data_IF_203670437190
#
_entry.id   IF_203670437190
#
_cell.length_a   1.000
_cell.length_b   1.000
_cell.length_c   1.000
_cell.angle_alpha   90.00
_cell.angle_beta   90.00
_cell.angle_gamma   90.00
#
_symmetry.space_group_name_H-M   'P 1'
#
loop_
_entity.id
_entity.type
_entity.pdbx_description
1 polymer ?
#
# COMPACT_ATOMS: atom_id res chain seq x y z
N UNK A 1 50.05 72.70 -43.14
CA UNK A 1 51.48 71.86 -43.61
C UNK A 1 51.75 70.57 -43.08
N UNK A 2 51.54 69.78 -42.76
CA UNK A 2 52.59 68.52 -42.04
C UNK A 2 51.11 67.55 -40.66
N UNK A 3 50.85 66.74 -40.63
CA UNK A 3 50.26 66.04 -40.35
C UNK A 3 51.22 65.45 -39.20
N UNK A 4 51.09 64.50 -38.09
CA UNK A 4 51.59 63.27 -37.41
C UNK A 4 50.42 62.89 -36.70
N UNK A 5 50.29 61.65 -37.16
CA UNK A 5 49.02 60.88 -36.76
C UNK A 5 49.61 60.28 -35.09
N UNK A 6 48.99 60.42 -34.27
CA UNK A 6 49.26 59.31 -33.11
C UNK A 6 47.84 58.50 -32.78
N UNK A 7 47.82 57.34 -33.02
CA UNK A 7 46.88 56.33 -32.98
C UNK A 7 47.20 56.06 -30.69
N UNK A 8 45.79 56.02 -30.71
CA UNK A 8 45.03 55.44 -29.39
C UNK A 8 44.26 54.95 -29.69
N UNK A 9 44.55 53.42 -28.56
CA UNK A 9 43.78 52.00 -29.12
C UNK A 9 42.94 52.32 -27.75
N UNK A 10 41.76 51.80 -28.35
CA UNK A 10 40.76 51.72 -27.56
C UNK A 10 40.74 50.53 -26.64
N UNK A 11 40.50 50.80 -25.42
CA UNK A 11 40.01 49.11 -24.43
C UNK A 11 38.66 49.21 -24.71
N UNK A 12 38.33 47.73 -25.25
CA UNK A 12 36.93 47.58 -24.49
C UNK A 12 37.09 46.98 -23.69
N UNK A 13 36.32 47.40 -22.38
CA UNK A 13 35.61 46.72 -21.23
C UNK A 13 34.44 45.41 -21.62
N UNK A 14 34.73 44.49 -21.47
CA UNK A 14 33.59 44.01 -21.67
C UNK A 14 33.25 43.52 -20.15
N UNK A 15 32.11 43.88 -20.06
CA UNK A 15 31.05 43.41 -18.30
C UNK A 15 30.60 42.47 -18.76
N UNK A 16 30.94 41.09 -18.47
CA UNK A 16 30.57 39.70 -17.99
C UNK A 16 29.45 40.05 -17.37
N UNK A 17 28.02 40.10 -17.50
CA UNK A 17 26.67 40.01 -16.93
C UNK A 17 26.57 38.81 -16.34
N UNK A 18 26.56 38.38 -15.20
CA UNK A 18 26.20 37.32 -14.15
C UNK A 18 25.01 36.83 -14.31
N UNK A 19 23.93 36.20 -15.57
CA UNK A 19 22.58 35.87 -15.20
C UNK A 19 22.91 34.76 -14.57
N UNK A 20 22.31 34.93 -13.03
CA UNK A 20 21.91 34.22 -12.08
C UNK A 20 20.40 33.78 -12.80
N UNK A 21 21.21 32.18 -13.01
CA UNK A 21 20.03 31.18 -13.42
C UNK A 21 19.20 31.10 -12.15
N UNK A 22 18.15 31.23 -11.79
CA UNK A 22 17.16 30.78 -11.05
C UNK A 22 16.53 29.59 -11.78
N UNK A 23 17.42 28.53 -11.19
CA UNK A 23 16.48 27.47 -10.90
C UNK A 23 15.91 27.09 -10.78
N UNK A 24 14.33 26.96 -11.40
CA UNK A 24 13.19 26.45 -10.48
C UNK A 24 13.10 25.28 -9.72
N UNK A 25 12.34 25.50 -8.64
CA UNK A 25 12.58 23.74 -7.66
C UNK A 25 11.90 22.73 -8.80
N UNK A 26 12.65 21.78 -8.80
CA UNK A 26 12.04 20.82 -9.74
C UNK A 26 10.62 20.34 -9.20
N UNK A 27 9.73 20.49 -9.93
CA UNK A 27 8.25 20.40 -10.24
C UNK A 27 7.93 19.08 -9.33
N UNK A 28 6.88 19.07 -8.00
CA UNK A 28 6.45 18.15 -7.19
C UNK A 28 6.09 16.64 -8.47
N UNK A 29 6.77 15.42 -7.77
CA UNK A 29 6.20 14.43 -8.43
C UNK A 29 4.82 13.78 -7.07
N UNK A 30 4.55 14.79 -6.81
CA UNK A 30 3.31 14.92 -6.31
C UNK A 30 2.09 14.27 -7.19
N UNK A 31 1.28 13.27 -6.83
CA UNK A 31 0.70 12.51 -8.33
C UNK A 31 -0.56 13.55 -8.21
N UNK A 32 -0.55 14.16 -9.69
CA UNK A 32 -1.55 15.30 -9.88
C UNK A 32 -3.18 14.61 -9.81
N UNK A 33 -3.52 13.46 -9.47
CA UNK A 33 -4.84 12.63 -9.14
C UNK A 33 -5.57 13.65 -7.45
N UNK A 34 -6.61 14.03 -8.20
CA UNK A 34 -7.88 14.37 -7.33
C UNK A 34 -8.60 13.11 -6.85
N UNK A 35 -9.57 13.01 -5.35
CA UNK A 35 -9.87 12.06 -5.28
C UNK A 35 -11.38 11.91 -6.46
N UNK A 36 -11.62 13.22 -6.38
CA UNK A 36 -13.11 13.13 -7.14
C UNK A 36 -12.59 12.76 -8.89
N UNK A 37 -11.78 12.29 -9.53
CA UNK A 37 -11.44 11.80 -10.76
C UNK A 37 -11.81 10.92 -10.53
N UNK A 38 -12.71 10.38 -9.73
CA UNK A 38 -13.36 8.65 -10.33
C UNK A 38 -14.62 8.50 -11.32
N UNK A 39 -14.36 7.48 -11.24
CA UNK A 39 -15.40 7.38 -12.43
C UNK A 39 -16.87 7.92 -12.22
N UNK A 40 -17.63 8.08 -13.17
CA UNK A 40 -19.14 8.71 -12.84
C UNK A 40 -20.10 8.06 -12.94
N UNK A 41 -19.77 6.42 -13.04
CA UNK A 41 -20.77 5.12 -12.65
C UNK A 41 -20.94 4.78 -11.06
N UNK A 42 -20.02 5.28 -10.32
CA UNK A 42 -20.21 5.04 -8.59
C UNK A 42 -21.13 6.10 -8.18
N UNK A 43 -21.81 5.26 -7.88
CA UNK A 43 -23.17 5.71 -7.06
C UNK A 43 -23.31 6.78 -5.42
N UNK A 44 -23.46 8.03 -6.27
CA UNK A 44 -23.57 9.59 -5.31
C UNK A 44 -24.25 8.57 -4.17
N UNK A 45 -24.22 8.38 -2.67
CA UNK A 45 -24.87 8.24 -1.61
C UNK A 45 -24.93 9.15 -0.62
N UNK A 46 -25.74 9.46 0.13
CA UNK A 46 -26.15 9.84 1.31
C UNK A 46 -24.90 9.28 2.47
N UNK A 47 -24.21 8.56 2.28
CA UNK A 47 -23.61 7.42 2.98
C UNK A 47 -23.97 7.11 4.51
N UNK A 48 -25.71 6.44 4.40
CA UNK A 48 -25.69 5.81 5.13
C UNK A 48 -25.74 4.07 4.55
N UNK A 49 -25.24 3.54 5.16
CA UNK A 49 -24.04 2.03 4.43
C UNK A 49 -25.49 1.05 4.53
N UNK A 50 -26.41 1.03 5.72
CA UNK A 50 -28.09 0.21 6.09
C UNK A 50 -28.46 0.58 4.80
N UNK A 51 -28.65 1.57 4.40
CA UNK A 51 -30.09 2.20 3.13
C UNK A 51 -29.22 1.44 1.79
N UNK A 52 -27.55 1.85 1.38
CA UNK A 52 -27.03 1.83 0.30
C UNK A 52 -26.81 -0.20 -0.29
N UNK A 53 -26.57 -0.84 1.61
CA UNK A 53 -26.68 -2.03 0.99
C UNK A 53 -27.86 -2.83 0.72
N UNK A 54 -29.03 -2.10 1.58
CA UNK A 54 -30.44 -2.24 1.32
C UNK A 54 -30.52 -2.62 -0.03
N UNK A 55 -30.46 -0.90 -0.90
CA UNK A 55 -30.80 -0.38 -2.24
C UNK A 55 -29.95 -1.65 -2.92
N UNK A 56 -28.58 -2.14 -3.05
CA UNK A 56 -27.97 -2.88 -3.36
C UNK A 56 -28.41 -3.95 -3.94
N UNK A 57 -28.50 -4.90 -2.49
CA UNK A 57 -29.38 -5.83 -2.82
C UNK A 57 -30.64 -6.05 -3.40
N UNK A 58 -31.15 -5.05 -3.44
CA UNK A 58 -32.77 -5.00 -4.08
C UNK A 58 -32.24 -4.87 -5.51
N UNK A 59 -31.48 -4.48 -6.19
CA UNK A 59 -30.87 -4.60 -7.37
C UNK A 59 -30.15 -5.94 -7.72
N UNK A 60 -29.94 -6.73 -6.64
CA UNK A 60 -28.92 -8.05 -7.36
C UNK A 60 -27.44 -7.32 -7.02
N UNK A 61 -27.70 -6.85 -6.27
CA UNK A 61 -25.46 -6.38 -6.25
C UNK A 61 -25.50 -6.35 -4.77
N UNK A 62 -23.85 -6.34 -4.85
CA UNK A 62 -22.85 -6.48 -3.76
C UNK A 62 -22.74 -4.70 -3.25
N UNK A 63 -22.76 -4.39 -2.36
CA UNK A 63 -21.58 -3.00 -1.96
C UNK A 63 -20.50 -3.13 -1.91
N UNK A 64 -19.60 -2.18 -3.02
CA UNK A 64 -17.87 -1.99 -2.78
C UNK A 64 -17.80 -0.73 -2.08
N UNK A 65 -17.33 -0.51 -0.91
CA UNK A 65 -16.82 0.68 -0.70
C UNK A 65 -15.11 1.62 -1.17
N UNK A 66 -14.98 2.27 -1.88
CA UNK A 66 -13.47 3.05 -2.58
C UNK A 66 -13.12 3.77 -1.33
N UNK A 67 -12.09 3.48 -0.61
CA UNK A 67 -11.38 4.81 0.20
C UNK A 67 -10.24 5.30 -1.02
N UNK A 68 -10.18 6.67 -0.79
CA UNK A 68 -9.12 7.13 -1.66
C UNK A 68 -8.90 8.36 -0.70
N UNK A 69 -7.79 9.61 -1.51
CA UNK A 69 -7.23 10.76 -1.12
C UNK A 69 -6.45 10.89 -2.56
N UNK A 70 -6.72 12.36 -2.63
CA UNK A 70 -6.25 13.44 -3.48
C UNK A 70 -4.18 13.05 -3.02
N UNK A 71 -3.80 13.16 -4.47
CA UNK A 71 -2.20 12.96 -4.75
C UNK A 71 -1.58 11.73 -4.35
N UNK A 72 -2.68 10.23 -4.53
CA UNK A 72 -2.40 8.74 -4.49
C UNK A 72 -1.96 8.38 -5.29
N UNK A 73 -1.19 7.86 -5.96
CA UNK A 73 -0.70 7.42 -7.28
C UNK A 73 -0.82 6.24 -7.23
N UNK A 74 -1.27 5.23 -6.19
CA UNK A 74 -1.86 4.16 -6.25
C UNK A 74 -3.76 4.32 -6.74
N UNK A 75 -4.00 5.46 -6.46
CA UNK A 75 -5.26 5.14 -6.76
C UNK A 75 -5.59 5.75 -8.37
N UNK A 76 -4.89 6.73 -8.56
CA UNK A 76 -4.30 6.67 -9.73
C UNK A 76 -4.79 5.29 -10.75
N UNK A 77 -3.48 4.66 -10.23
CA UNK A 77 -3.40 3.44 -11.29
C UNK A 77 -4.41 2.92 -10.74
N UNK A 78 -5.25 2.79 -10.38
CA UNK A 78 -6.82 1.58 -10.05
C UNK A 78 -7.77 2.50 -11.28
N UNK A 79 -7.85 3.65 -10.99
CA UNK A 79 -8.78 4.40 -11.87
C UNK A 79 -8.27 4.36 -13.45
N UNK A 80 -7.02 4.88 -13.92
CA UNK A 80 -6.50 4.29 -15.12
C UNK A 80 -6.41 3.49 -15.69
N UNK A 81 -5.64 2.08 -14.79
CA UNK A 81 -5.57 1.35 -15.39
C UNK A 81 -6.38 -0.35 -15.07
N UNK A 82 -7.56 0.14 -13.96
CA UNK A 82 -8.11 -0.83 -13.71
C UNK A 82 -9.84 -0.67 -14.52
N UNK A 83 -10.41 0.46 -13.88
CA UNK A 83 -11.70 0.95 -14.41
C UNK A 83 -11.90 1.74 -15.85
N UNK A 84 -10.51 1.50 -16.52
CA UNK A 84 -10.67 1.96 -18.00
C UNK A 84 -10.97 0.40 -18.82
N UNK A 85 -10.43 -0.86 -18.05
CA UNK A 85 -11.12 -1.63 -18.73
C UNK A 85 -12.04 -2.56 -18.84
N UNK A 86 -12.76 -2.92 -20.01
CA UNK A 86 -13.98 -3.12 -20.43
C UNK A 86 -14.70 -4.07 -19.72
N UNK A 87 -14.27 -5.08 -19.48
CA UNK A 87 -14.44 -6.25 -18.56
C UNK A 87 -14.47 -5.90 -17.54
N UNK A 88 -13.37 -5.52 -16.64
CA UNK A 88 -13.73 -4.73 -15.02
C UNK A 88 -14.47 -3.73 -14.69
N UNK A 89 -14.98 -2.95 -15.83
CA UNK A 89 -16.00 -2.14 -16.03
C UNK A 89 -17.22 -2.84 -15.92
N UNK A 90 -17.61 -3.68 -16.80
CA UNK A 90 -18.48 -4.59 -16.82
C UNK A 90 -19.14 -5.27 -15.86
N UNK A 91 -18.14 -6.11 -15.31
CA UNK A 91 -18.71 -7.02 -13.98
C UNK A 91 -18.89 -6.11 -12.74
N UNK A 92 -17.83 -5.07 -12.32
CA UNK A 92 -18.20 -4.12 -11.50
C UNK A 92 -19.56 -3.68 -11.59
N UNK A 93 -20.15 -3.23 -12.66
CA UNK A 93 -21.35 -2.04 -12.45
C UNK A 93 -22.35 -2.91 -12.69
N UNK A 94 -22.26 -4.73 -13.31
CA UNK A 94 -23.30 -5.35 -13.05
C UNK A 94 -23.31 -6.08 -11.71
N UNK A 95 -22.55 -6.50 -11.11
CA UNK A 95 -22.91 -6.73 -9.54
C UNK A 95 -21.98 -6.05 -8.58
N UNK A 96 -21.86 -4.54 -8.15
CA UNK A 96 -21.24 -4.06 -7.35
C UNK A 96 -22.51 -2.56 -7.78
N UNK A 97 -22.60 -1.83 -6.66
CA UNK A 97 -23.00 -0.15 -6.39
C UNK A 97 -21.37 0.23 -5.84
N UNK A 98 -20.79 1.11 -6.70
CA UNK A 98 -19.65 1.48 -5.77
C UNK A 98 -19.39 2.59 -5.10
N UNK A 99 -19.23 2.99 -3.49
CA UNK A 99 -19.02 4.49 -3.34
C UNK A 99 -17.77 4.54 -2.63
N UNK A 100 -17.60 5.60 -3.05
CA UNK A 100 -16.35 6.97 -2.78
C UNK A 100 -16.23 7.14 -1.08
N UNK A 101 -15.05 7.12 -0.32
CA UNK A 101 -14.91 7.55 0.76
C UNK A 101 -13.83 8.40 0.42
N UNK A 102 -13.60 9.71 1.05
CA UNK A 102 -12.01 9.92 1.00
C UNK A 102 -11.50 9.94 2.61
N UNK A 103 -10.36 9.62 2.81
CA UNK A 103 -9.77 9.36 3.88
C UNK A 103 -10.10 10.30 4.56
N UNK A 104 -9.68 11.71 4.32
CA UNK A 104 -9.63 13.04 5.14
C UNK A 104 -10.91 14.00 4.99
N UNK A 105 -11.84 13.36 4.21
CA UNK A 105 -13.16 13.79 3.87
C UNK A 105 -13.71 14.33 5.46
N UNK A 106 -14.80 15.16 5.81
CA UNK A 106 -15.59 15.33 6.44
C UNK A 106 -17.24 15.16 6.31
N UNK A 107 -18.23 14.75 5.26
CA UNK A 107 -19.34 14.28 4.99
C UNK A 107 -19.65 12.92 5.85
N UNK A 108 -20.58 13.27 6.78
CA UNK A 108 -21.05 12.29 7.77
C UNK A 108 -21.71 11.14 7.00
N UNK A 109 -20.84 10.15 7.78
CA UNK A 109 -21.13 8.22 6.93
C UNK A 109 -22.11 7.83 8.32
N UNK A 110 -23.09 6.86 8.36
CA UNK A 110 -23.84 6.27 8.92
C UNK A 110 -23.19 4.72 8.74
N UNK A 111 -22.33 4.10 9.38
CA UNK A 111 -21.64 2.61 9.86
C UNK A 111 -23.15 1.96 9.70
N UNK A 112 -22.79 0.63 9.48
CA UNK A 112 -23.96 -0.75 10.10
C UNK A 112 -24.06 -0.87 11.28
N UNK A 113 -23.34 0.01 12.74
CA UNK A 113 -23.49 -0.16 14.09
C UNK A 113 -24.32 0.82 14.22
N UNK A 114 -25.15 1.99 13.62
CA UNK A 114 -26.20 3.40 13.60
C UNK A 114 -25.07 4.21 14.23
N UNK A 115 -23.99 4.09 13.94
CA UNK A 115 -23.07 5.48 14.57
C UNK A 115 -22.81 6.26 13.33
N UNK A 116 -22.78 7.60 13.11
CA UNK A 116 -22.93 8.07 12.29
C UNK A 116 -20.57 9.05 12.59
N UNK A 117 -20.12 9.01 11.90
CA UNK A 117 -18.71 9.39 11.84
C UNK A 117 -18.67 10.40 10.63
N UNK A 118 -17.37 11.44 11.11
CA UNK A 118 -16.95 11.65 9.45
C UNK A 118 -16.48 10.47 8.72
N UNK A 119 -16.16 10.59 7.11
CA UNK A 119 -15.33 10.01 6.13
C UNK A 119 -14.21 9.60 7.35
N UNK A 120 -13.11 11.01 7.51
CA UNK A 120 -11.98 10.30 8.49
C UNK A 120 -12.03 9.27 9.32
N UNK A 121 -13.10 9.89 10.35
CA UNK A 121 -13.23 9.01 11.47
C UNK A 121 -13.73 7.74 11.02
N UNK A 122 -14.05 7.42 10.10
CA UNK A 122 -14.85 6.20 9.63
C UNK A 122 -13.65 5.17 9.05
N UNK A 123 -12.59 6.12 8.33
CA UNK A 123 -11.38 5.95 7.74
C UNK A 123 -10.63 5.15 8.96
N UNK A 124 -10.37 5.67 9.66
CA UNK A 124 -9.79 5.62 11.22
C UNK A 124 -10.40 4.31 11.21
N UNK A 125 -11.46 4.25 11.86
CA UNK A 125 -12.06 3.00 12.69
C UNK A 125 -12.47 1.82 12.40
N UNK A 126 -12.50 1.80 10.69
CA UNK A 126 -12.50 0.28 9.78
C UNK A 126 -10.08 -0.01 9.36
N UNK A 127 -9.78 1.16 10.19
CA UNK A 127 -7.92 1.05 10.28
C UNK A 127 -7.67 0.85 8.86
N UNK A 128 -8.02 2.11 7.60
CA UNK A 128 -7.24 1.86 6.84
C UNK A 128 -6.43 2.99 6.69
N UNK A 129 -5.20 2.26 6.30
CA UNK A 129 -3.89 2.52 6.39
C UNK A 129 -2.79 2.87 5.03
N UNK A 130 -4.03 2.25 3.84
CA UNK A 130 -3.28 2.62 2.63
C UNK A 130 -4.55 3.00 2.07
N UNK A 131 -4.20 3.21 0.73
CA UNK A 131 -4.94 4.23 -0.73
C UNK A 131 -4.45 3.73 -1.99
N UNK A 132 -5.34 3.04 -2.80
CA UNK A 132 -6.35 2.59 -2.52
C UNK A 132 -6.86 1.32 -1.34
N UNK A 133 -7.77 1.42 -0.23
CA UNK A 133 -8.40 0.48 -0.04
C UNK A 133 -9.80 -0.07 -0.65
N UNK A 134 -10.35 -1.09 -0.67
CA UNK A 134 -11.19 -1.70 -1.49
C UNK A 134 -12.12 -2.66 -0.49
N UNK A 135 -13.50 -1.95 0.18
CA UNK A 135 -14.50 -3.56 0.87
C UNK A 135 -15.18 -3.73 0.00
N UNK A 136 -15.65 -4.66 0.05
CA UNK A 136 -16.97 -5.60 -0.39
C UNK A 136 -17.58 -5.79 0.34
N UNK A 137 -18.79 -5.77 0.65
CA UNK A 137 -19.91 -5.85 1.76
C UNK A 137 -20.77 -7.30 0.80
N UNK A 138 -20.89 -8.06 1.52
CA UNK A 138 -22.46 -8.67 1.48
C UNK A 138 -23.53 -8.33 1.41
N UNK A 139 -25.08 -8.62 1.43
CA UNK A 139 -26.40 -8.56 1.64
C UNK A 139 -26.42 -8.09 2.85
N UNK A 140 -25.54 -8.35 4.22
CA UNK A 140 -25.74 -8.86 5.96
C UNK A 140 -24.92 -7.54 6.26
N UNK A 141 -24.08 -6.43 5.13
CA UNK A 141 -22.95 -5.73 5.76
C UNK A 141 -21.80 -6.12 6.50
N UNK A 142 -21.29 -7.59 6.09
CA UNK A 142 -20.35 -8.00 6.58
C UNK A 142 -19.03 -8.08 5.50
N UNK A 143 -17.88 -7.47 5.99
CA UNK A 143 -16.92 -7.50 4.84
C UNK A 143 -16.17 -8.97 4.42
N UNK A 144 -16.91 -9.21 3.01
CA UNK A 144 -16.18 -10.27 2.75
C UNK A 144 -14.94 -10.62 1.88
N UNK A 145 -14.47 -9.15 1.95
CA UNK A 145 -13.30 -9.21 0.72
C UNK A 145 -12.80 -7.70 1.17
N UNK A 146 -11.39 -7.62 2.07
CA UNK A 146 -10.94 -6.35 1.79
C UNK A 146 -9.32 -6.34 0.94
N UNK A 147 -9.05 -5.25 0.23
CA UNK A 147 -8.17 -5.22 -0.71
C UNK A 147 -7.18 -3.65 -0.16
N UNK A 148 -5.74 -4.08 -0.01
CA UNK A 148 -5.11 -2.75 0.44
C UNK A 148 -4.57 -2.52 -0.75
N UNK A 149 -4.63 -1.57 -0.79
CA UNK A 149 -3.27 -1.03 -2.26
C UNK A 149 -3.89 -1.22 -3.27
N UNK A 150 -3.07 -1.34 -4.51
CA UNK A 150 -3.40 -1.23 -5.99
C UNK A 150 -3.00 -2.97 -5.83
N UNK A 151 -4.33 -3.48 -6.77
CA UNK A 151 -4.08 -4.57 -7.20
C UNK A 151 -3.98 -4.98 -8.68
N UNK A 152 -2.91 -5.12 -9.46
CA UNK A 152 -3.34 -5.64 -10.97
C UNK A 152 -4.53 -5.94 -11.65
N UNK A 153 -4.62 -5.79 -12.91
CA UNK A 153 -6.04 -5.81 -13.73
C UNK A 153 -6.29 -7.18 -13.46
N UNK A 154 -5.37 -8.30 -13.52
CA UNK A 154 -5.55 -9.71 -13.39
C UNK A 154 -6.32 -10.06 -11.92
N UNK A 155 -5.45 -9.44 -10.95
CA UNK A 155 -5.79 -10.12 -9.64
C UNK A 155 -7.22 -9.22 -9.23
N UNK A 156 -7.34 -7.98 -10.41
CA UNK A 156 -8.24 -7.42 -9.26
C UNK A 156 -9.84 -8.16 -10.00
N UNK A 157 -9.88 -8.64 -11.19
CA UNK A 157 -10.84 -9.26 -11.62
C UNK A 157 -11.15 -10.25 -11.22
N UNK A 158 -9.82 -11.05 -10.61
CA UNK A 158 -10.15 -12.49 -9.94
C UNK A 158 -10.81 -11.75 -8.49
N UNK A 159 -10.81 -10.58 -8.12
CA UNK A 159 -11.66 -10.57 -6.63
C UNK A 159 -12.62 -10.06 -6.83
N UNK A 160 -13.35 -9.22 -8.01
CA UNK A 160 -14.73 -9.04 -8.48
C UNK A 160 -15.23 -10.23 -8.59
N UNK A 161 -14.54 -11.40 -9.35
CA UNK A 161 -14.67 -12.62 -9.18
C UNK A 161 -15.48 -13.56 -8.62
N UNK A 162 -14.36 -13.21 -7.45
CA UNK A 162 -14.68 -14.25 -6.28
C UNK A 162 -16.06 -13.75 -5.13
N UNK A 163 -15.71 -12.27 -4.97
CA UNK A 163 -16.96 -12.04 -4.33
C UNK A 163 -18.53 -11.78 -5.09
N UNK A 164 -18.29 -11.51 -6.31
CA UNK A 164 -19.91 -11.80 -7.42
C UNK A 164 -20.29 -13.49 -7.44
N UNK A 165 -19.18 -13.90 -7.54
CA UNK A 165 -20.13 -15.12 -7.13
C UNK A 165 -19.76 -16.18 -5.65
N UNK A 166 -19.86 -15.41 -4.90
CA UNK A 166 -19.82 -15.58 -3.36
C UNK A 166 -19.26 -16.55 -2.72
N UNK A 167 -18.17 -16.93 -3.51
CA UNK A 167 -17.16 -17.49 -3.36
C UNK A 167 -16.69 -17.80 -1.87
N UNK A 168 -16.98 -16.73 -1.11
CA UNK A 168 -16.19 -16.28 0.86
C UNK A 168 -17.03 -18.21 1.34
N UNK A 169 -18.06 -18.26 0.98
CA UNK A 169 -19.10 -19.34 1.84
C UNK A 169 -17.52 -20.56 1.82
N UNK A 170 -16.91 -20.56 0.59
CA UNK A 170 -16.34 -21.80 0.44
C UNK A 170 -15.17 -22.15 0.58
N UNK A 171 -14.48 -20.84 -0.07
CA UNK A 171 -13.01 -20.88 0.25
C UNK A 171 -12.38 -19.74 0.43
N UNK A 172 -11.47 -19.13 1.11
CA UNK A 172 -10.73 -18.25 1.14
C UNK A 172 -10.43 -17.57 -0.02
N UNK A 173 -9.88 -15.94 -0.34
CA UNK A 173 -9.85 -15.24 -1.28
C UNK A 173 -7.96 -15.98 -2.08
N UNK A 174 -7.11 -16.04 -1.17
CA UNK A 174 -5.99 -16.66 -0.93
C UNK A 174 -5.88 -18.16 -1.88
N UNK A 175 -6.81 -18.82 -0.93
CA UNK A 175 -6.93 -20.17 -1.52
C UNK A 175 -7.75 -20.07 -3.20
N UNK A 176 -8.36 -19.15 -3.43
CA UNK A 176 -8.76 -18.87 -4.80
C UNK A 176 -8.28 -18.81 -5.80
N UNK A 177 -7.05 -17.69 -5.66
CA UNK A 177 -6.05 -17.03 -6.42
C UNK A 177 -5.63 -18.53 -6.81
N UNK A 178 -4.96 -19.24 -5.77
CA UNK A 178 -3.84 -20.06 -5.98
C UNK A 178 -4.35 -21.62 -6.64
N UNK A 179 -6.11 -21.62 -6.92
CA UNK A 179 -6.33 -22.33 -7.36
C UNK A 179 -6.02 -22.45 -9.02
N UNK A 180 -6.81 -20.18 -9.25
CA UNK A 180 -6.98 -19.75 -10.38
C UNK A 180 -5.57 -19.65 -11.16
N UNK A 181 -4.27 -19.77 -10.34
CA UNK A 181 -2.61 -19.67 -10.92
C UNK A 181 -2.03 -21.22 -10.60
N UNK A 182 -2.28 -22.02 -11.90
CA UNK A 182 -1.20 -22.94 -11.44
C UNK A 182 0.29 -22.87 -10.79
N UNK A 183 0.15 -22.10 -9.82
CA UNK A 183 1.59 -21.18 -9.32
C UNK A 183 2.96 -22.59 -9.43
N UNK A 184 3.63 -22.51 -10.17
CA UNK A 184 4.75 -23.02 -10.30
C UNK A 184 5.37 -23.16 -9.04
N UNK A 185 5.92 -24.57 -9.22
CA UNK A 185 6.68 -24.90 -7.89
C UNK A 185 8.30 -24.34 -8.38
N UNK A 186 8.59 -23.42 -7.05
CA UNK A 186 10.02 -22.81 -7.48
C UNK A 186 10.19 -21.90 -5.93
N UNK A 187 12.04 -21.46 -6.12
CA UNK A 187 12.25 -21.19 -4.18
C UNK A 187 12.14 -19.94 -4.08
N UNK A 188 11.83 -19.05 -3.38
CA UNK A 188 11.43 -18.30 -2.57
C UNK A 188 12.95 -17.35 -2.81
N UNK A 189 13.18 -15.82 -2.91
CA UNK A 189 14.53 -15.59 -3.30
C UNK A 189 14.88 -15.26 -1.75
N UNK A 190 16.56 -15.52 -1.66
CA UNK A 190 17.45 -15.21 -0.51
C UNK A 190 17.55 -13.76 -0.60
N UNK A 191 17.84 -13.36 0.65
CA UNK A 191 18.87 -12.10 0.55
C UNK A 191 19.45 -12.08 2.61
N UNK A 192 20.58 -11.57 2.67
CA UNK A 192 21.62 -11.83 3.06
C UNK A 192 21.24 -11.42 4.32
N UNK A 193 20.34 -10.74 4.68
CA UNK A 193 19.73 -10.50 6.07
C UNK A 193 18.89 -11.16 6.38
N UNK A 194 18.08 -12.04 6.04
CA UNK A 194 17.47 -13.39 6.52
C UNK A 194 17.60 -13.94 7.39
N UNK A 195 16.85 -14.61 8.61
CA UNK A 195 17.41 -15.41 9.51
C UNK A 195 17.05 -16.62 9.09
N UNK A 196 18.36 -17.67 9.14
CA UNK A 196 18.11 -18.94 8.51
C UNK A 196 17.13 -19.67 9.27
N UNK A 197 16.82 -21.13 8.85
CA UNK A 197 16.35 -22.36 9.28
C UNK A 197 16.91 -23.09 10.60
N UNK A 198 16.38 -23.37 11.22
CA UNK A 198 14.64 -23.35 12.19
C UNK A 198 14.41 -22.03 12.43
N UNK A 199 13.75 -21.74 12.03
CA UNK A 199 12.29 -19.82 12.44
C UNK A 199 12.21 -19.99 13.99
N UNK A 200 12.58 -19.88 14.60
CA UNK A 200 12.54 -19.76 16.02
C UNK A 200 12.28 -18.24 16.65
N UNK A 201 11.14 -17.68 16.58
CA UNK A 201 10.31 -15.99 16.56
C UNK A 201 10.19 -15.58 17.53
N UNK A 202 9.60 -17.01 18.49
CA UNK A 202 9.30 -16.26 20.04
C UNK A 202 10.03 -15.32 20.84
N UNK A 203 9.01 -14.14 21.56
CA UNK A 203 9.43 -13.12 21.61
C UNK A 203 8.50 -12.39 23.18
N UNK A 204 7.88 -13.47 23.44
CA UNK A 204 6.39 -13.50 24.61
C UNK A 204 7.28 -13.35 26.65
N UNK A 205 7.98 -14.65 25.87
CA UNK A 205 8.69 -15.37 26.81
C UNK A 205 10.39 -14.29 27.34
N UNK A 206 10.69 -13.77 26.51
CA UNK A 206 12.11 -12.74 26.56
C UNK A 206 11.94 -11.85 25.29
N UNK A 207 12.05 -10.51 25.50
CA UNK A 207 12.12 -9.61 25.07
C UNK A 207 13.09 -9.46 24.00
N UNK A 208 13.07 -9.61 22.30
CA UNK A 208 14.06 -9.70 21.35
C UNK A 208 14.91 -7.72 21.72
N UNK A 209 16.18 -7.86 20.87
CA UNK A 209 16.71 -6.24 20.94
C UNK A 209 16.17 -5.42 19.62
N UNK A 210 15.58 -5.83 19.19
CA UNK A 210 15.31 -5.19 17.82
C UNK A 210 13.79 -5.71 17.64
N UNK A 211 12.60 -5.10 16.63
CA UNK A 211 11.49 -5.67 16.39
C UNK A 211 11.36 -6.48 15.02
N UNK A 212 10.72 -7.36 15.27
CA UNK A 212 10.45 -7.93 13.77
C UNK A 212 9.71 -7.86 12.84
N UNK A 213 10.53 -8.37 11.60
CA UNK A 213 9.92 -7.86 9.84
C UNK A 213 9.83 -9.24 9.68
N UNK A 214 8.38 -9.69 8.92
CA UNK A 214 8.12 -11.14 8.50
C UNK A 214 7.66 -10.97 7.25
N UNK A 215 8.60 -11.03 6.69
CA UNK A 215 8.06 -11.32 4.50
C UNK A 215 7.47 -12.93 4.62
N UNK A 216 6.32 -12.30 3.87
CA UNK A 216 5.38 -13.68 3.56
C UNK A 216 5.26 -13.60 2.38
N UNK A 217 5.73 -14.56 1.49
CA UNK A 217 5.75 -14.74 -0.13
C UNK A 217 5.52 -16.25 -0.64
N UNK A 218 5.54 -15.82 -1.85
CA UNK A 218 5.29 -17.58 -2.64
C UNK A 218 6.36 -17.79 -3.99
N UNK A 219 6.49 -18.75 -4.10
CA UNK A 219 7.34 -18.92 -5.34
C UNK A 219 6.28 -17.85 -6.69
N UNK A 220 7.19 -17.70 -7.34
CA UNK A 220 6.24 -17.19 -8.98
C UNK A 220 5.78 -15.85 -8.84
N UNK A 221 6.12 -15.18 -7.98
CA UNK A 221 5.29 -13.73 -7.48
C UNK A 221 6.00 -12.88 -8.15
N UNK A 222 5.45 -12.57 -9.32
CA UNK A 222 5.87 -11.25 -9.97
C UNK A 222 6.45 -9.76 -8.95
N UNK A 223 5.23 -9.28 -7.61
CA UNK A 223 5.61 -8.42 -7.29
C UNK A 223 6.82 -8.56 -5.94
N UNK A 224 7.25 -10.17 -5.86
CA UNK A 224 8.33 -10.17 -4.66
C UNK A 224 9.42 -10.41 -5.69
N UNK A 225 9.07 -10.62 -7.14
CA UNK A 225 10.50 -10.40 -7.64
C UNK A 225 11.00 -8.68 -7.52
N UNK A 226 9.91 -7.98 -8.16
CA UNK A 226 10.16 -6.33 -8.10
C UNK A 226 10.90 -6.40 -6.63
N UNK A 227 10.04 -6.53 -5.87
CA UNK A 227 10.39 -5.92 -4.43
C UNK A 227 11.95 -6.48 -3.53
N UNK A 228 12.47 -8.08 -4.28
CA UNK A 228 13.71 -8.49 -3.70
C UNK A 228 14.60 -7.73 -5.23
N UNK A 229 14.27 -7.21 -6.34
CA UNK A 229 15.13 -7.09 -7.24
C UNK A 229 15.47 -5.34 -7.02
N UNK A 230 14.52 -4.23 -6.84
CA UNK A 230 14.53 -3.30 -6.39
C UNK A 230 14.67 -2.81 -5.11
N UNK A 231 13.33 -3.11 -4.55
CA UNK A 231 13.41 -2.38 -3.18
C UNK A 231 13.92 -2.81 -1.77
N UNK A 232 14.70 -3.95 -1.89
CA UNK A 232 15.06 -5.08 -0.93
C UNK A 232 16.85 -4.43 -1.03
N UNK A 233 17.37 -3.99 -2.08
CA UNK A 233 18.54 -3.83 -3.01
C UNK A 233 19.01 -2.55 -2.88
N UNK A 234 18.20 -1.21 -3.04
CA UNK A 234 18.25 0.02 -2.36
C UNK A 234 18.83 0.19 -0.94
N UNK A 235 19.99 0.92 -1.09
CA UNK A 235 21.18 1.59 0.16
C UNK A 235 19.77 1.57 0.70
N UNK A 236 18.92 2.51 0.83
CA UNK A 236 18.21 3.53 2.19
C UNK A 236 17.51 2.10 2.74
N UNK A 237 16.80 1.13 2.06
CA UNK A 237 16.15 -0.06 2.36
C UNK A 237 17.10 -0.79 3.24
N UNK A 238 17.92 -1.31 2.81
CA UNK A 238 19.53 -1.87 3.75
C UNK A 238 19.73 -0.94 4.82
N UNK A 239 19.67 0.03 4.67
CA UNK A 239 19.74 0.76 5.67
C UNK A 239 18.53 0.73 7.76
N UNK A 240 17.53 0.78 6.88
CA UNK A 240 16.58 0.53 7.58
C UNK A 240 16.45 -0.85 8.11
N UNK A 241 16.17 -1.85 7.10
CA UNK A 241 15.73 -3.15 7.44
C UNK A 241 17.14 -3.98 8.07
N UNK A 242 18.37 -3.18 8.44
CA UNK A 242 19.44 -3.94 10.02
C UNK A 242 18.40 -3.43 11.48
N UNK A 243 17.78 -2.46 11.30
CA UNK A 243 17.22 -2.21 12.67
C UNK A 243 16.05 -3.50 13.18
N UNK A 244 15.99 -4.45 11.95
CA UNK A 244 14.99 -5.86 12.45
C UNK A 244 15.97 -6.73 12.58
N UNK A 245 14.79 -7.83 13.16
CA UNK A 245 14.97 -9.37 12.91
C UNK A 245 13.80 -9.36 11.88
N UNK A 246 14.70 -10.16 10.55
CA UNK A 246 14.07 -10.13 9.64
C UNK A 246 13.75 -11.95 9.13
N UNK A 247 12.35 -12.03 9.15
CA UNK A 247 12.01 -14.00 8.38
C UNK A 247 11.17 -13.84 7.45
N UNK A 248 11.78 -14.83 6.55
CA UNK A 248 10.97 -14.58 5.35
C UNK A 248 9.87 -16.29 5.35
N UNK A 249 8.84 -16.19 5.33
CA UNK A 249 7.59 -16.98 5.40
C UNK A 249 7.05 -17.75 3.97
N UNK A 250 7.00 -18.87 3.52
CA UNK A 250 6.31 -19.18 2.07
C UNK A 250 5.16 -19.48 2.75
N UNK A 251 3.79 -18.73 2.27
CA UNK A 251 2.37 -18.93 2.35
C UNK A 251 1.65 -20.54 2.28
N UNK A 252 2.51 -21.08 0.99
CA UNK A 252 2.14 -22.63 0.69
C UNK A 252 3.10 -23.16 1.27
N UNK A 253 3.79 -22.81 2.33
CA UNK A 253 5.14 -23.74 2.60
C UNK A 253 4.88 -24.88 3.56
N UNK A 254 5.36 -25.92 4.22
CA UNK A 254 5.09 -26.99 5.34
C UNK A 254 6.28 -26.84 6.04
N UNK A 255 7.30 -26.27 6.09
CA UNK A 255 8.30 -25.89 7.15
C UNK A 255 7.22 -25.39 8.73
N UNK A 256 7.94 -26.26 9.90
CA UNK A 256 7.69 -25.68 10.91
C UNK A 256 8.26 -24.33 11.06
N UNK A 257 7.29 -23.28 11.93
CA UNK A 257 7.92 -22.17 12.56
C UNK A 257 7.13 -22.23 13.37
N UNK A 258 8.20 -21.37 15.08
CA UNK A 258 7.81 -21.04 15.96
C UNK A 258 7.28 -19.57 16.05
N UNK A 259 6.24 -19.19 15.84
CA UNK A 259 5.05 -17.89 16.33
C UNK A 259 5.98 -16.65 17.27
N UNK A 260 5.64 -15.33 17.16
CA UNK A 260 6.18 -14.69 17.99
C UNK A 260 5.60 -14.90 19.54
N UNK A 261 4.45 -15.72 19.38
CA UNK A 261 3.86 -15.98 20.78
C UNK A 261 4.38 -17.14 21.32
N UNK A 262 5.01 -18.01 20.52
CA UNK A 262 5.82 -19.39 21.02
C UNK A 262 4.77 -20.76 20.35
N UNK A 263 3.72 -20.60 19.40
CA UNK A 263 3.03 -21.83 18.96
C UNK A 263 3.81 -22.27 17.65
N UNK A 264 4.05 -23.27 17.44
CA UNK A 264 4.45 -24.32 16.58
C UNK A 264 3.53 -24.31 15.51
N UNK A 265 3.81 -23.89 14.72
CA UNK A 265 2.63 -23.88 13.34
C UNK A 265 3.80 -24.33 12.07
N UNK A 266 3.25 -24.62 10.67
CA UNK A 266 4.04 -24.62 10.05
C UNK A 266 3.53 -23.57 9.23
N UNK A 267 4.47 -22.99 8.09
CA UNK A 267 4.45 -21.70 7.58
C UNK A 267 3.05 -21.56 6.77
N UNK A 268 2.32 -22.12 6.25
CA UNK A 268 1.08 -22.08 5.50
C UNK A 268 0.07 -21.93 6.53
N UNK A 269 0.11 -22.35 8.19
CA UNK A 269 -1.21 -22.63 8.94
C UNK A 269 -0.96 -21.32 9.58
N UNK A 270 0.97 -20.71 9.63
CA UNK A 270 0.61 -19.25 9.92
C UNK A 270 0.09 -18.91 9.19
N UNK A 271 0.10 -18.12 7.97
CA UNK A 271 0.21 -17.45 7.35
C UNK A 271 -1.57 -16.75 7.15
N UNK A 272 -2.21 -18.23 7.10
CA UNK A 272 -3.16 -18.11 6.80
C UNK A 272 -3.99 -17.90 8.57
N UNK A 273 -3.33 -18.22 9.42
CA UNK A 273 -4.17 -17.93 11.15
C UNK A 273 -3.92 -16.24 10.86
N UNK A 274 -2.98 -15.57 10.08
CA UNK A 274 -2.75 -14.34 10.29
C UNK A 274 -3.62 -13.51 9.22
N UNK A 275 -4.37 -14.62 8.52
CA UNK A 275 -5.41 -13.89 7.03
C UNK A 275 -4.48 -13.37 6.24
N UNK A 276 -3.06 -13.74 5.82
CA UNK A 276 -2.30 -13.46 4.58
C UNK A 276 -2.99 -13.64 3.19
N UNK A 277 -3.44 -12.57 2.72
CA UNK A 277 -3.81 -12.54 1.19
C UNK A 277 -3.69 -12.21 0.26
N UNK A 278 -2.19 -11.31 0.45
CA UNK A 278 -1.24 -10.97 -0.74
C UNK A 278 0.12 -11.17 -0.79
N UNK A 279 0.83 -11.54 -1.63
CA UNK A 279 2.33 -11.73 -1.67
C UNK A 279 2.90 -10.97 -2.61
N UNK A 280 4.00 -10.27 -2.14
CA UNK A 280 4.59 -10.09 -0.71
C UNK A 280 3.94 -9.32 0.39
N UNK A 281 3.59 -9.93 1.76
CA UNK A 281 3.14 -9.12 2.41
C UNK A 281 4.31 -8.70 3.64
N UNK A 282 4.43 -7.82 4.64
CA UNK A 282 5.08 -7.66 5.71
C UNK A 282 4.41 -7.95 6.88
N UNK A 283 4.61 -8.51 8.02
CA UNK A 283 3.92 -8.59 9.76
C UNK A 283 5.25 -7.57 10.23
N UNK A 284 4.59 -7.11 11.07
CA UNK A 284 5.63 -6.46 11.80
C UNK A 284 5.21 -6.10 13.45
N UNK A 285 6.52 -6.94 14.03
CA UNK A 285 5.73 -7.10 15.51
C UNK A 285 6.97 -6.39 15.95
N UNK A 286 6.57 -6.12 17.21
CA UNK A 286 7.48 -5.00 18.47
C UNK A 286 8.54 -6.46 19.20
N UNK A 287 9.24 -5.69 19.98
CA UNK A 287 10.22 -6.72 20.59
C UNK A 287 9.73 -7.77 21.45
N UNK A 288 8.09 -7.77 21.86
CA UNK A 288 7.41 -8.98 23.01
C UNK A 288 6.77 -9.48 22.19
N UNK A 289 6.73 -9.80 20.60
CA UNK A 289 6.28 -10.27 19.49
C UNK A 289 4.72 -9.86 19.19
N UNK A 290 4.82 -8.63 19.65
CA UNK A 290 2.76 -8.39 19.26
C UNK A 290 3.07 -7.26 17.99
N UNK A 291 1.84 -7.85 17.03
CA UNK A 291 1.97 -6.68 16.22
C UNK A 291 1.35 -5.49 16.26
N UNK A 292 2.86 -4.41 15.10
CA UNK A 292 2.01 -3.36 15.46
C UNK A 292 1.72 -2.52 14.22
N UNK A 293 2.42 -3.53 12.87
CA UNK A 293 2.39 -2.78 11.63
C UNK A 293 1.94 -4.19 10.89
N UNK A 294 1.27 -4.14 9.51
CA UNK A 294 1.59 -4.74 8.47
C UNK A 294 1.38 -4.24 7.32
N UNK A 295 1.98 -4.53 6.07
CA UNK A 295 2.14 -3.93 4.58
C UNK A 295 1.08 -5.00 4.07
N UNK A 296 0.00 -5.28 3.17
CA UNK A 296 -0.90 -6.14 2.61
C UNK A 296 -0.95 -5.72 1.20
N UNK A 297 -0.28 -4.82 0.66
CA UNK A 297 -0.32 -4.17 -0.61
C UNK A 297 1.28 -4.48 -1.07
N UNK A 298 0.91 -3.94 -2.19
CA UNK A 298 2.28 -3.60 -3.45
C UNK A 298 2.65 -2.36 -3.29
N UNK A 299 4.10 -2.09 -2.77
CA UNK A 299 4.42 -0.84 -2.68
C UNK A 299 5.88 -0.06 -2.73
N UNK A 300 5.83 0.77 -3.48
CA UNK A 300 7.02 1.08 -4.09
C UNK A 300 8.17 1.77 -3.03
N UNK A 301 9.45 1.77 -3.40
CA UNK A 301 10.77 1.56 -2.75
C UNK A 301 10.00 2.50 -1.05
N UNK A 302 9.90 4.11 -1.82
CA UNK A 302 9.56 5.24 -0.38
C UNK A 302 8.60 4.75 0.01
N UNK A 303 7.33 4.18 -0.27
CA UNK A 303 6.24 3.54 0.77
C UNK A 303 6.59 2.68 1.40
N UNK A 304 7.63 1.41 0.97
CA UNK A 304 8.26 0.01 1.75
C UNK A 304 9.07 0.84 2.93
N UNK A 305 10.03 1.83 2.56
CA UNK A 305 11.05 2.27 3.28
C UNK A 305 10.38 3.04 4.63
N UNK A 306 9.27 3.45 4.04
CA UNK A 306 8.27 4.94 5.15
C UNK A 306 7.92 3.72 6.19
N UNK A 307 7.03 2.57 5.57
CA UNK A 307 6.94 1.57 6.53
C UNK A 307 7.59 1.20 7.22
N UNK A 308 9.26 0.69 7.17
CA UNK A 308 10.07 -0.10 7.83
C UNK A 308 10.56 1.45 8.89
N UNK A 309 10.85 2.44 8.48
CA UNK A 309 10.96 3.61 9.38
C UNK A 309 9.67 3.86 10.77
N UNK A 310 8.44 3.63 10.34
CA UNK A 310 7.42 3.78 11.11
C UNK A 310 7.68 2.68 12.09
N UNK A 311 7.77 1.49 11.68
CA UNK A 311 8.35 0.86 12.81
C UNK A 311 8.91 0.73 13.86
N UNK A 312 10.68 0.96 13.00
CA UNK A 312 11.50 0.97 13.69
C UNK A 312 12.06 2.28 14.48
N UNK A 313 11.48 3.32 14.00
CA UNK A 313 11.32 4.75 15.26
C UNK A 313 10.37 4.48 15.83
N UNK A 314 9.33 3.67 16.47
CA UNK A 314 8.39 3.80 16.96
C UNK A 314 7.45 4.49 16.76
N UNK A 315 7.16 5.03 15.41
CA UNK A 315 6.20 6.51 15.37
C UNK A 315 4.90 5.62 15.21
N UNK A 316 4.30 4.52 15.19
CA UNK A 316 2.86 4.13 15.35
C UNK A 316 2.78 4.00 17.38
N UNK A 317 3.19 4.53 18.13
CA UNK A 317 2.70 4.94 18.98
C UNK A 317 2.26 6.49 19.21
N UNK A 318 3.04 7.51 18.55
CA UNK A 318 2.49 8.80 18.64
C UNK A 318 1.70 9.28 17.39
N UNK A 319 1.91 8.75 16.16
CA UNK A 319 0.61 8.96 14.94
C UNK A 319 0.30 7.48 14.22
N UNK A 320 -0.52 7.04 14.77
CA UNK A 320 -1.63 5.90 14.56
C UNK A 320 -2.04 5.89 12.79
N UNK A 321 -2.09 7.21 12.38
CA UNK A 321 -2.25 7.16 11.02
C UNK A 321 -0.54 6.86 10.31
N UNK A 322 -0.55 6.22 9.36
CA UNK A 322 0.63 5.53 8.98
C UNK A 322 0.45 6.61 7.59
N UNK A 323 -0.60 7.26 6.79
CA UNK A 323 -0.72 8.21 6.58
C UNK A 323 0.06 9.89 6.39
N UNK A 324 -0.44 9.51 7.29
CA UNK A 324 0.19 11.15 8.53
C UNK A 324 1.72 11.21 8.46
N UNK A 325 1.90 9.97 8.88
CA UNK A 325 3.51 9.65 8.89
C UNK A 325 4.22 9.52 7.64
N UNK A 326 3.92 9.25 6.99
CA UNK A 326 4.71 9.30 5.85
C UNK A 326 4.31 10.50 4.83
N UNK A 327 3.23 11.41 4.79
CA UNK A 327 3.27 13.02 4.36
C UNK A 327 4.35 13.23 4.87
N UNK A 328 4.50 13.56 6.54
CA UNK A 328 5.26 14.10 7.29
C UNK A 328 6.98 13.64 6.98
N UNK A 329 7.01 12.38 6.42
CA UNK A 329 8.73 12.00 6.38
C UNK A 329 9.14 12.40 5.04
N UNK A 330 7.59 12.38 4.25
CA UNK A 330 7.60 13.02 2.87
C UNK A 330 8.45 14.38 2.73
N UNK A 331 8.05 15.40 3.63
CA UNK A 331 7.52 17.00 3.43
C UNK A 331 8.92 16.79 4.45
N UNK A 332 9.66 16.26 5.08
CA UNK A 332 10.95 16.52 6.14
C UNK A 332 12.00 16.09 4.51
N UNK A 333 11.90 14.66 4.24
CA UNK A 333 12.98 14.72 3.16
C UNK A 333 12.64 15.65 1.64
N UNK A 334 11.75 16.08 1.80
CA UNK A 334 11.90 17.35 0.82
C UNK A 334 12.50 19.03 1.03
N UNK A 335 12.08 19.00 2.62
CA UNK A 335 13.25 20.35 3.16
C UNK A 335 14.43 19.92 3.15
N UNK A 336 14.63 18.60 3.33
CA UNK A 336 16.42 18.35 3.25
C UNK A 336 16.81 18.44 1.91
N UNK A 337 15.66 18.75 0.56
CA UNK A 337 16.38 18.50 -0.50
C UNK A 337 17.03 17.15 -1.03
N UNK A 338 16.28 16.08 -0.36
CA UNK A 338 15.96 14.99 -0.72
C UNK A 338 14.42 14.73 -1.48
N UNK A 339 14.79 13.76 -3.17
CA UNK A 339 14.03 14.06 -3.91
C UNK A 339 12.79 12.99 -3.40
N UNK A 340 11.72 12.36 -3.70
CA UNK A 340 10.67 11.83 -3.08
C UNK A 340 9.84 11.12 -3.94
N UNK A 341 10.27 10.18 -4.82
CA UNK A 341 9.64 9.25 -5.46
C UNK A 341 8.13 8.55 -4.97
N UNK A 342 7.21 8.43 -5.38
CA UNK A 342 5.81 7.98 -4.55
C UNK A 342 5.61 7.25 -5.40
N UNK A 343 5.97 6.48 -7.09
CA UNK A 343 5.39 6.09 -7.33
C UNK A 343 6.20 5.51 -8.48
#
# INVERSE_FOLDING_TARGET
MLQRLRFCAAALLAVAGSVLAVEKPAASNASAYAFDDHPAWFKESFLDFREDIQEAAAAGKRLMIYFGQDGCPYCKALMEANFTQKDIVEVTRKHFDVIAINIWGDRPVTWIDGKQRSEKAFAAHLKVQFTPTLLFLDEKGNVVLRTNGYYPPPKFRAALDYVSQRLEARMTFPEYLAKATNAPSGKLHDQPFFMKPPLILQRDKVPANRPLAVLFEQPACAPCDELHAVTLKAPQTLTLIRRFDVAQVDILGKRPVVTPTGERLTEAQWANKLKIGFAPSVVFFDERGREVFRIEAYLKPFHFQSALDYVASKGYREQPSFQRFLQARADRLRAEGKAVEIW
#
